data_IF_243289813815
#
_entry.id   IF_243289813815
#
_cell.length_a   1.000
_cell.length_b   1.000
_cell.length_c   1.000
_cell.angle_alpha   90.00
_cell.angle_beta   90.00
_cell.angle_gamma   90.00
#
_symmetry.space_group_name_H-M   'P 1'
#
loop_
_entity.id
_entity.type
_entity.pdbx_description
1 polymer ?
#
# COMPACT_ATOMS: atom_id res chain seq x y z
N UNK A 1 -9.84 12.02 -9.35
CA UNK A 1 -10.96 11.35 -9.39
C UNK A 1 -10.62 9.75 -9.05
N UNK A 2 -11.92 9.25 -8.74
CA UNK A 2 -11.58 7.40 -8.34
C UNK A 2 -12.95 6.72 -8.95
N UNK A 3 -12.73 5.76 -9.94
CA UNK A 3 -13.53 5.25 -10.45
C UNK A 3 -13.82 3.91 -9.82
N UNK A 4 -14.71 3.33 -9.47
CA UNK A 4 -15.12 1.83 -8.69
C UNK A 4 -16.14 1.57 -9.87
N UNK A 5 -15.85 0.06 -10.20
CA UNK A 5 -16.45 -0.57 -10.64
C UNK A 5 -16.38 -1.97 -10.31
N UNK A 6 -17.79 -1.90 -9.80
CA UNK A 6 -18.17 -3.14 -8.46
C UNK A 6 -18.30 -4.20 -9.19
N UNK A 7 -19.19 -4.60 -10.79
CA UNK A 7 -19.38 -5.38 -11.62
C UNK A 7 -17.91 -6.03 -12.14
N UNK A 8 -17.04 -4.87 -12.74
CA UNK A 8 -15.90 -5.32 -13.45
C UNK A 8 -14.82 -5.49 -12.96
N UNK A 9 -15.01 -5.46 -11.01
CA UNK A 9 -14.02 -5.75 -9.89
C UNK A 9 -12.55 -4.37 -10.56
N UNK A 10 -12.54 -3.65 -10.30
CA UNK A 10 -11.72 -2.22 -10.97
C UNK A 10 -11.70 -1.46 -10.07
N UNK A 11 -10.84 -0.73 -9.95
CA UNK A 11 -10.58 0.67 -8.69
C UNK A 11 -9.32 1.29 -9.53
N UNK A 12 -9.80 2.47 -9.95
CA UNK A 12 -8.84 2.97 -11.01
C UNK A 12 -8.78 4.55 -10.43
N UNK A 13 -7.33 4.84 -10.55
CA UNK A 13 -7.28 6.96 -9.78
C UNK A 13 -7.29 7.27 -11.24
N UNK A 14 -8.05 8.00 -11.60
CA UNK A 14 -8.07 8.88 -13.10
C UNK A 14 -7.52 10.26 -12.65
N UNK A 15 -5.60 9.84 -12.84
CA UNK A 15 -4.75 10.40 -13.23
C UNK A 15 -3.67 9.91 -13.79
N UNK A 16 -3.14 11.06 -14.76
CA UNK A 16 -2.34 10.45 -16.05
C UNK A 16 -0.98 9.76 -15.55
N UNK A 17 -0.66 8.43 -16.12
CA UNK A 17 0.51 7.86 -16.44
C UNK A 17 1.65 8.59 -15.51
N UNK A 18 2.36 9.77 -16.57
CA UNK A 18 3.11 10.29 -16.60
C UNK A 18 3.25 11.10 -15.05
N UNK A 19 2.06 11.53 -14.65
CA UNK A 19 1.82 12.74 -13.19
C UNK A 19 1.74 10.94 -11.89
N UNK A 20 1.83 9.96 -11.79
CA UNK A 20 1.84 9.08 -11.60
C UNK A 20 3.36 8.47 -11.34
N UNK A 21 3.88 8.59 -12.42
CA UNK A 21 5.05 8.34 -12.22
C UNK A 21 5.98 9.27 -11.54
N UNK A 22 6.00 10.81 -11.65
CA UNK A 22 6.44 11.78 -11.11
C UNK A 22 6.25 11.56 -9.27
N UNK A 23 4.80 11.56 -9.02
CA UNK A 23 4.19 11.22 -7.46
C UNK A 23 5.46 10.01 -7.34
N UNK A 24 5.70 8.98 -7.76
CA UNK A 24 6.05 7.73 -7.10
C UNK A 24 7.58 8.04 -6.84
N UNK A 25 8.10 8.62 -8.02
CA UNK A 25 9.76 9.24 -7.91
C UNK A 25 9.98 10.32 -6.97
N UNK A 26 9.19 10.75 -6.30
CA UNK A 26 9.15 12.31 -5.56
C UNK A 26 8.59 11.45 -3.93
N UNK A 27 7.92 9.93 -4.05
CA UNK A 27 7.37 9.39 -2.42
C UNK A 27 8.27 8.47 -1.82
N UNK A 28 8.31 9.10 -0.76
CA UNK A 28 8.63 9.08 0.56
C UNK A 28 7.81 7.96 1.74
N UNK A 29 8.14 6.31 1.95
CA UNK A 29 7.11 5.90 3.03
C UNK A 29 7.55 7.16 4.30
N UNK A 30 5.69 6.83 4.97
CA UNK A 30 5.52 7.23 6.02
C UNK A 30 5.72 6.40 7.25
N UNK A 31 6.36 6.64 7.83
CA UNK A 31 6.48 5.06 9.06
C UNK A 31 6.04 5.94 10.43
N UNK A 32 4.45 5.32 10.25
CA UNK A 32 3.73 5.50 11.86
C UNK A 32 4.80 5.33 13.05
N UNK A 33 5.19 6.47 13.39
CA UNK A 33 5.27 5.89 15.24
C UNK A 33 4.33 4.86 16.17
N UNK A 34 5.24 3.57 16.57
CA UNK A 34 4.91 2.87 17.55
C UNK A 34 5.65 2.59 18.61
N UNK A 35 5.05 2.79 19.80
CA UNK A 35 6.03 2.33 20.83
C UNK A 35 5.87 0.86 21.57
N UNK A 36 5.39 -0.31 20.55
CA UNK A 36 5.18 -1.15 20.95
C UNK A 36 6.35 -2.25 19.88
N UNK A 37 6.79 -3.35 20.68
CA UNK A 37 7.60 -3.76 20.00
C UNK A 37 7.30 -4.79 19.00
N UNK A 38 6.01 -5.34 19.59
CA UNK A 38 5.33 -6.63 18.48
C UNK A 38 4.80 -5.59 17.22
N UNK A 39 4.57 -4.44 17.54
CA UNK A 39 3.95 -4.07 16.36
C UNK A 39 5.12 -3.46 15.66
N UNK A 40 6.13 -3.16 15.60
CA UNK A 40 7.73 -3.35 14.91
C UNK A 40 7.81 -4.47 14.63
N UNK A 41 8.13 -5.55 15.34
CA UNK A 41 8.04 -6.85 14.60
C UNK A 41 7.37 -7.29 13.48
N UNK A 42 5.65 -7.09 13.95
CA UNK A 42 5.19 -7.33 12.61
C UNK A 42 4.66 -6.90 11.25
N UNK A 43 4.72 -5.34 11.76
CA UNK A 43 5.41 -4.40 10.29
C UNK A 43 7.04 -4.86 9.87
N UNK A 44 7.62 -5.33 10.02
CA UNK A 44 8.63 -6.20 9.27
C UNK A 44 8.29 -7.33 8.87
N UNK A 45 7.89 -7.94 9.18
CA UNK A 45 7.30 -9.53 9.15
C UNK A 45 6.00 -10.05 8.02
N UNK A 46 5.29 -9.22 7.99
CA UNK A 46 3.98 -9.31 7.50
C UNK A 46 3.83 -9.25 6.00
N UNK A 47 3.53 -10.00 5.51
CA UNK A 47 3.09 -9.91 3.71
C UNK A 47 2.16 -9.41 3.64
N UNK A 48 2.07 -9.04 1.87
CA UNK A 48 0.95 -8.25 1.37
C UNK A 48 -0.78 -8.71 1.94
N UNK A 49 -1.72 -8.18 2.02
CA UNK A 49 -2.95 -8.74 2.35
C UNK A 49 -3.53 -9.44 0.97
N UNK A 50 -2.97 -9.68 -0.20
CA UNK A 50 -3.35 -10.46 -1.00
C UNK A 50 -2.59 -11.51 -1.07
N UNK A 51 -1.85 -11.75 -0.37
CA UNK A 51 -0.99 -13.34 0.21
C UNK A 51 -1.51 -13.49 1.12
N UNK A 52 -2.67 -13.03 2.02
CA UNK A 52 -3.12 -13.56 2.92
C UNK A 52 -2.34 -12.57 4.68
N UNK A 53 -1.79 -11.82 4.74
CA UNK A 53 -0.94 -11.18 5.22
C UNK A 53 -0.68 -12.03 6.47
N UNK A 54 0.25 -12.96 6.25
CA UNK A 54 1.06 -14.50 6.91
C UNK A 54 2.20 -13.42 7.13
N UNK A 55 2.85 -13.84 8.20
CA UNK A 55 4.35 -13.51 9.00
C UNK A 55 5.01 -14.27 8.25
N UNK A 56 5.99 -14.33 7.64
CA UNK A 56 7.17 -14.82 6.64
C UNK A 56 8.42 -14.81 8.05
N UNK A 57 9.10 -15.64 7.97
CA UNK A 57 10.24 -16.20 8.85
C UNK A 57 11.22 -15.60 8.30
#
# INVERSE_FOLDING_TARGET
>A
RIEIDIPGKRLELLVDPEELDRRRAEWKPYVQPVDSPFLNRYRRMVTSGSTGAVLED
#
